data_IF_572208269908
#
_entry.id   IF_572208269908
#
_cell.length_a   1.000
_cell.length_b   1.000
_cell.length_c   1.000
_cell.angle_alpha   90.00
_cell.angle_beta   90.00
_cell.angle_gamma   90.00
#
_symmetry.space_group_name_H-M   'P 1'
#
loop_
_entity.id
_entity.type
_entity.pdbx_description
1 polymer ?
#
# COMPACT_ATOMS: atom_id res chain seq x y z
N UNK A 1 -13.06 11.30 38.46
CA UNK A 1 -13.58 9.77 37.46
C UNK A 1 -12.43 9.10 36.79
N UNK A 2 -12.34 7.86 37.89
CA UNK A 2 -11.63 6.90 37.46
C UNK A 2 -12.17 6.66 36.04
N UNK A 3 -11.58 6.45 35.16
CA UNK A 3 -11.68 5.47 33.78
C UNK A 3 -11.96 4.36 33.73
N UNK A 4 -13.01 3.57 33.25
CA UNK A 4 -13.31 2.40 33.19
C UNK A 4 -12.24 1.46 32.65
N UNK A 5 -11.93 0.64 33.23
CA UNK A 5 -10.83 0.00 33.08
C UNK A 5 -11.11 -0.78 31.34
N UNK A 6 -12.27 -1.18 31.17
CA UNK A 6 -12.71 -1.47 29.45
C UNK A 6 -12.23 -0.24 28.60
N UNK A 7 -12.13 0.93 28.67
CA UNK A 7 -12.35 1.96 27.65
C UNK A 7 -10.99 2.54 27.86
N UNK A 8 -9.91 2.25 28.85
CA UNK A 8 -8.25 2.37 29.13
C UNK A 8 -7.70 1.21 28.33
N UNK A 9 -8.49 -0.53 28.55
CA UNK A 9 -7.89 -0.91 27.89
C UNK A 9 -7.77 -0.89 26.02
N UNK A 10 -8.93 -0.98 25.19
CA UNK A 10 -8.91 -0.41 23.96
C UNK A 10 -8.01 1.00 23.80
N UNK A 11 -8.45 1.97 24.45
CA UNK A 11 -7.05 3.28 24.24
C UNK A 11 -5.59 2.50 24.18
N UNK A 12 -5.71 1.59 24.94
CA UNK A 12 -4.01 1.14 25.66
C UNK A 12 -3.59 0.21 24.20
N UNK A 13 -4.68 -0.40 23.77
CA UNK A 13 -4.75 -1.22 22.42
C UNK A 13 -4.37 -0.31 20.82
N UNK A 14 -5.08 0.59 20.89
CA UNK A 14 -5.01 1.53 19.59
C UNK A 14 -4.03 2.51 20.00
N UNK A 15 -3.34 2.69 20.69
CA UNK A 15 -2.29 3.59 21.68
C UNK A 15 -0.97 2.94 20.99
N UNK A 16 -1.09 1.70 21.35
CA UNK A 16 0.11 0.92 20.60
C UNK A 16 0.78 0.75 19.00
N UNK A 17 -0.15 1.38 17.94
CA UNK A 17 -0.24 1.11 17.10
C UNK A 17 -0.74 2.24 15.77
N UNK A 18 -0.75 3.72 16.44
CA UNK A 18 -1.37 4.68 16.15
C UNK A 18 -1.51 4.88 14.37
N UNK A 19 -0.17 4.49 13.97
CA UNK A 19 -0.49 4.59 12.47
C UNK A 19 -0.50 4.03 11.36
N UNK A 20 -1.53 2.72 11.68
CA UNK A 20 -2.01 1.73 11.25
C UNK A 20 -2.83 2.44 10.12
N UNK A 21 -3.95 3.34 10.73
CA UNK A 21 -4.92 4.08 9.52
C UNK A 21 -4.27 4.50 8.11
N UNK A 22 -2.91 5.38 9.02
CA UNK A 22 -2.17 5.85 7.87
C UNK A 22 -1.72 5.09 6.60
N UNK A 23 -0.84 4.30 7.52
CA UNK A 23 0.41 3.50 7.00
C UNK A 23 -0.59 2.71 5.96
N UNK A 24 -2.04 2.31 6.19
CA UNK A 24 -2.45 1.53 5.04
C UNK A 24 -3.13 2.01 3.72
N UNK A 25 -3.69 3.46 4.38
CA UNK A 25 -4.04 4.24 3.27
C UNK A 25 -2.97 4.78 2.30
N UNK A 26 -1.88 4.78 2.91
CA UNK A 26 -0.52 5.02 1.98
C UNK A 26 -0.41 4.02 1.22
N UNK A 27 -0.04 2.73 1.67
CA UNK A 27 0.38 1.47 0.75
C UNK A 27 -0.98 1.60 -0.32
N UNK A 28 -2.09 1.96 0.20
CA UNK A 28 -2.94 1.24 -0.92
C UNK A 28 -2.84 2.74 -2.25
N UNK A 29 -2.80 4.03 -1.86
CA UNK A 29 -2.08 4.80 -2.60
C UNK A 29 -1.11 4.69 -3.38
N UNK A 30 -0.39 4.29 -3.29
CA UNK A 30 0.83 3.66 -3.59
C UNK A 30 0.65 2.44 -4.78
N UNK A 31 0.24 1.73 -4.48
CA UNK A 31 -0.06 0.82 -4.79
C UNK A 31 -1.01 0.97 -6.16
N UNK A 32 -2.03 2.33 -5.93
CA UNK A 32 -3.48 2.54 -7.22
C UNK A 32 -2.19 2.98 -7.72
N UNK A 33 -0.84 4.11 -7.32
CA UNK A 33 -0.51 4.93 -8.33
C UNK A 33 0.42 3.93 -8.99
N UNK A 34 1.05 2.76 -9.08
CA UNK A 34 2.06 1.98 -9.67
C UNK A 34 1.19 1.45 -10.72
N UNK A 35 0.03 0.35 -9.96
CA UNK A 35 -1.24 0.24 -11.10
C UNK A 35 -1.29 1.22 -12.39
N UNK A 36 -1.98 2.17 -11.81
CA UNK A 36 -2.06 3.26 -13.16
C UNK A 36 -0.62 3.68 -14.05
N UNK A 37 0.40 3.39 -13.32
CA UNK A 37 1.55 3.62 -14.52
C UNK A 37 2.25 2.63 -14.86
N UNK A 38 1.58 1.15 -14.98
CA UNK A 38 1.78 -0.34 -15.54
C UNK A 38 0.48 0.00 -16.55
N UNK A 39 -0.10 0.35 -16.09
CA UNK A 39 -1.72 0.74 -17.82
C UNK A 39 -1.51 1.31 -18.57
N UNK A 40 -0.70 2.56 -18.13
CA UNK A 40 0.16 3.44 -19.11
C UNK A 40 1.09 2.88 -19.74
N UNK A 41 1.95 2.16 -19.46
CA UNK A 41 2.86 1.58 -20.05
C UNK A 41 2.81 0.88 -21.11
N UNK A 42 1.50 -0.53 -20.72
CA UNK A 42 1.47 -1.72 -21.54
C UNK A 42 0.58 -0.92 -22.38
N UNK A 43 -0.55 0.29 -22.30
CA UNK A 43 -0.94 0.96 -23.54
C UNK A 43 0.37 1.50 -24.33
N UNK A 44 1.51 2.46 -23.87
CA UNK A 44 2.05 2.60 -24.89
C UNK A 44 3.29 1.05 -25.46
N UNK A 45 3.04 0.43 -25.20
CA UNK A 45 3.42 -0.60 -26.01
C UNK A 45 2.76 -1.50 -26.63
N UNK A 46 1.59 -1.48 -26.72
CA UNK A 46 0.66 -1.64 -27.20
C UNK A 46 0.30 -1.02 -29.01
N UNK A 47 0.38 0.39 -28.34
CA UNK A 47 0.61 1.52 -29.35
C UNK A 47 1.98 1.81 -30.30
N UNK A 48 2.97 0.54 -29.91
CA UNK A 48 4.03 0.51 -30.23
C UNK A 48 4.90 1.70 -30.17
N UNK A 49 4.50 2.40 -29.27
CA UNK A 49 5.77 3.70 -28.72
C UNK A 49 7.02 2.48 -27.80
N UNK A 50 8.11 3.36 -28.06
CA UNK A 50 9.10 2.87 -26.92
C UNK A 50 9.12 2.82 -25.87
N UNK A 51 9.15 1.72 -25.09
CA UNK A 51 9.25 1.45 -23.22
C UNK A 51 10.41 0.87 -23.54
N UNK A 52 11.62 1.18 -22.56
CA UNK A 52 12.43 0.58 -21.91
C UNK A 52 12.16 -0.59 -21.61
N UNK A 53 12.85 -1.72 -21.34
CA UNK A 53 12.58 -2.88 -20.69
C UNK A 53 12.68 -2.56 -19.38
N UNK A 54 14.06 -1.92 -18.86
CA UNK A 54 14.79 -1.51 -17.44
C UNK A 54 13.79 -0.21 -16.82
N UNK A 55 12.77 0.11 -17.57
CA UNK A 55 11.75 0.75 -17.21
C UNK A 55 10.93 -0.06 -16.70
N UNK A 56 10.10 -0.70 -17.52
CA UNK A 56 9.00 -2.08 -17.47
C UNK A 56 9.63 -2.58 -16.29
N UNK A 57 10.77 -3.45 -16.18
CA UNK A 57 11.16 -3.96 -15.12
C UNK A 57 11.09 -3.69 -13.88
N UNK A 58 11.42 -2.01 -13.72
CA UNK A 58 11.40 -1.49 -12.33
C UNK A 58 9.72 -1.24 -12.03
N UNK A 59 9.30 -1.16 -13.29
CA UNK A 59 7.79 -0.49 -13.04
C UNK A 59 6.65 -1.84 -11.85
N UNK A 60 7.06 -2.99 -12.72
CA UNK A 60 6.26 -4.41 -12.28
C UNK A 60 6.94 -4.57 -11.12
N UNK A 61 8.16 -4.67 -10.61
CA UNK A 61 8.38 -4.82 -9.53
C UNK A 61 8.14 -3.79 -8.73
N UNK A 62 8.23 -2.50 -8.67
CA UNK A 62 8.24 -1.48 -7.49
C UNK A 62 5.84 -1.64 -7.63
N UNK A 63 5.31 -2.45 -8.37
CA UNK A 63 4.01 -2.79 -8.23
C UNK A 63 3.54 -4.03 -7.30
N UNK A 64 4.49 -4.69 -7.60
CA UNK A 64 5.05 -6.39 -7.18
C UNK A 64 5.13 -5.94 -5.34
N UNK A 65 6.07 -5.20 -5.27
CA UNK A 65 7.06 -5.00 -3.96
C UNK A 65 5.85 -4.02 -2.95
N UNK A 66 4.74 -2.81 -3.64
CA UNK A 66 3.54 -2.39 -3.25
C UNK A 66 2.74 -3.08 -2.90
N UNK A 67 2.40 -3.86 -3.58
CA UNK A 67 1.48 -5.01 -3.72
C UNK A 67 1.60 -6.06 -2.50
N UNK A 68 2.59 -6.49 -2.60
CA UNK A 68 2.61 -7.77 -0.99
C UNK A 68 3.03 -7.06 0.30
N UNK A 69 3.54 -5.47 0.19
CA UNK A 69 3.58 -4.62 1.42
C UNK A 69 2.15 -4.48 1.70
N UNK A 70 1.28 -4.24 1.13
CA UNK A 70 -0.36 -3.98 1.70
C UNK A 70 -0.75 -5.10 2.13
N UNK A 71 -0.97 -6.38 1.51
CA UNK A 71 -1.17 -7.63 2.15
C UNK A 71 -0.49 -7.90 3.36
N UNK A 72 0.67 -7.85 3.20
CA UNK A 72 0.75 -8.08 4.53
C UNK A 72 1.39 -6.75 5.72
N UNK A 73 0.71 -5.69 5.48
CA UNK A 73 -0.04 -4.68 6.18
C UNK A 73 -1.46 -5.11 6.99
N UNK A 74 -2.08 -5.69 5.56
CA UNK A 74 -3.70 -5.92 6.16
C UNK A 74 -3.34 -7.31 6.97
N UNK A 75 -2.54 -8.55 6.76
CA UNK A 75 -2.58 -9.22 8.07
C UNK A 75 -1.96 -9.25 9.08
N UNK A 76 -1.35 -8.29 9.56
CA UNK A 76 -0.88 -7.59 10.57
C UNK A 76 -1.75 -6.72 11.72
N UNK A 77 -2.79 -6.55 10.60
CA UNK A 77 -4.22 -5.45 11.19
C UNK A 77 -4.98 -6.17 11.73
N UNK A 78 -5.05 -7.24 11.16
CA UNK A 78 -6.00 -8.76 11.51
C UNK A 78 -5.92 -9.10 12.42
#
# INVERSE_FOLDING_TARGET
MTLDPKVRKKLLKESRNPFLGIRRILWISLLGSAGIGLVIMIIRLISGDSVLFGDLGIQITAFLVLGLLTIFDRRRSD
#
